data_IF_789450872951
#
_entry.id   IF_789450872951
#
_cell.length_a   1.000
_cell.length_b   1.000
_cell.length_c   1.000
_cell.angle_alpha   90.00
_cell.angle_beta   90.00
_cell.angle_gamma   90.00
#
_symmetry.space_group_name_H-M   'P 1'
#
loop_
_entity.id
_entity.type
_entity.pdbx_description
1 polymer ?
#
# COMPACT_ATOMS: atom_id res chain seq x y z
N UNK A 1 40.98 62.21 43.87
CA UNK A 1 39.91 61.71 42.86
C UNK A 1 40.03 61.07 41.53
N UNK A 2 40.78 61.13 41.10
CA UNK A 2 40.60 60.65 39.02
C UNK A 2 40.92 59.31 39.27
N UNK A 3 41.59 58.76 39.76
CA UNK A 3 42.32 57.41 40.04
C UNK A 3 41.67 56.57 40.31
N UNK A 4 40.61 56.35 41.04
CA UNK A 4 39.62 55.24 41.29
C UNK A 4 38.75 55.23 40.18
N UNK A 5 38.33 56.63 39.45
CA UNK A 5 37.62 56.29 38.51
C UNK A 5 38.11 55.20 37.30
N UNK A 6 39.07 55.80 37.04
CA UNK A 6 39.96 54.94 36.03
C UNK A 6 40.47 53.57 36.10
N UNK A 7 40.59 53.07 37.41
CA UNK A 7 40.72 51.62 37.45
C UNK A 7 39.43 50.85 37.99
N UNK A 8 38.22 51.71 38.16
CA UNK A 8 36.68 51.07 38.21
C UNK A 8 35.79 50.99 36.84
N UNK A 9 36.61 51.65 35.74
CA UNK A 9 36.96 51.59 34.30
C UNK A 9 36.90 50.66 33.08
N UNK A 10 38.32 50.35 33.86
CA UNK A 10 39.50 48.94 33.56
C UNK A 10 38.78 47.81 33.77
N UNK A 11 38.11 47.68 35.18
CA UNK A 11 37.54 46.56 35.90
C UNK A 11 36.27 46.28 35.46
N UNK A 12 35.44 46.96 35.06
CA UNK A 12 34.38 46.96 34.34
C UNK A 12 34.55 46.25 32.87
N UNK A 13 35.33 47.20 32.00
CA UNK A 13 35.88 46.87 30.32
C UNK A 13 36.39 45.11 30.87
N UNK A 14 36.88 44.95 31.54
CA UNK A 14 37.52 43.27 31.56
C UNK A 14 36.40 42.75 32.38
N UNK A 15 35.67 42.56 32.99
CA UNK A 15 34.45 42.11 33.14
C UNK A 15 33.78 41.66 32.12
N UNK A 16 32.86 42.97 31.39
CA UNK A 16 31.97 43.10 30.10
C UNK A 16 33.27 42.59 28.98
N UNK A 17 34.64 41.97 28.72
CA UNK A 17 35.07 41.12 28.20
C UNK A 17 35.33 39.69 28.09
N UNK A 18 35.32 39.53 29.56
CA UNK A 18 35.18 37.89 30.22
C UNK A 18 33.50 37.84 30.02
N UNK A 19 32.33 38.18 30.34
CA UNK A 19 30.99 37.83 29.82
C UNK A 19 30.97 37.58 27.74
N UNK A 20 31.07 38.28 27.76
CA UNK A 20 31.08 38.55 26.29
C UNK A 20 31.97 37.24 25.47
N UNK A 21 32.97 36.49 26.14
CA UNK A 21 33.91 35.66 25.87
C UNK A 21 33.13 34.35 26.03
N UNK A 22 32.80 34.41 27.55
CA UNK A 22 31.47 33.23 28.22
C UNK A 22 30.76 32.79 27.31
N UNK A 23 29.82 34.05 26.49
CA UNK A 23 28.83 34.32 25.64
C UNK A 23 29.12 33.43 24.60
N UNK A 24 30.24 33.96 24.08
CA UNK A 24 30.42 33.44 22.78
C UNK A 24 31.39 31.69 22.73
N UNK A 25 31.71 31.31 24.07
CA UNK A 25 32.12 30.19 24.15
C UNK A 25 31.12 28.96 24.37
N UNK A 26 29.83 29.64 24.57
CA UNK A 26 28.58 29.07 25.21
C UNK A 26 27.61 28.82 23.70
N UNK A 27 27.92 29.65 23.35
CA UNK A 27 27.07 29.73 22.08
C UNK A 27 28.17 28.83 21.04
N UNK A 28 29.17 28.03 21.19
CA UNK A 28 29.42 27.62 20.18
C UNK A 28 28.98 25.94 20.50
N UNK A 29 28.18 25.43 21.40
CA UNK A 29 27.23 24.24 21.33
C UNK A 29 26.25 25.09 20.34
N UNK A 30 25.85 25.23 19.23
CA UNK A 30 25.47 25.34 18.60
C UNK A 30 25.25 24.02 18.12
N UNK A 31 24.05 23.36 17.98
CA UNK A 31 23.92 21.69 17.89
C UNK A 31 24.43 21.66 16.27
N UNK A 32 25.36 20.93 16.47
CA UNK A 32 25.49 20.32 14.90
C UNK A 32 24.27 19.16 14.94
N UNK A 33 23.18 19.46 13.74
CA UNK A 33 22.53 18.92 13.31
C UNK A 33 23.38 17.21 13.57
N UNK A 34 22.87 16.88 13.34
CA UNK A 34 23.78 15.33 13.45
C UNK A 34 23.67 14.85 11.89
N UNK A 35 24.49 15.59 11.56
CA UNK A 35 24.71 15.19 9.78
C UNK A 35 25.17 13.40 10.41
N UNK A 36 24.09 12.50 10.37
CA UNK A 36 24.28 10.99 10.34
C UNK A 36 25.09 11.08 9.37
N UNK A 37 26.29 11.08 9.22
CA UNK A 37 27.31 10.13 8.69
C UNK A 37 27.30 8.85 8.61
N UNK A 38 26.05 8.12 8.73
CA UNK A 38 25.91 7.20 8.27
C UNK A 38 25.16 6.37 7.51
N UNK A 39 25.80 5.57 6.82
CA UNK A 39 25.31 4.78 5.46
C UNK A 39 23.58 4.15 6.25
N UNK A 40 23.32 4.86 6.99
CA UNK A 40 21.94 3.56 7.80
C UNK A 40 21.34 4.48 5.88
N UNK A 41 20.99 2.91 5.06
CA UNK A 41 20.00 3.26 3.63
C UNK A 41 18.79 3.70 4.48
N UNK A 42 18.30 5.34 4.26
CA UNK A 42 17.24 5.58 4.34
C UNK A 42 16.10 4.59 3.86
N UNK A 43 15.82 4.11 4.89
CA UNK A 43 15.06 3.02 4.88
C UNK A 43 13.41 3.20 4.02
N UNK A 44 13.54 2.73 2.96
CA UNK A 44 12.49 3.06 1.86
C UNK A 44 10.66 2.60 2.39
N UNK A 45 10.94 1.88 3.25
CA UNK A 45 9.63 1.83 4.27
C UNK A 45 9.73 2.60 4.83
N UNK A 46 9.96 3.13 5.47
CA UNK A 46 9.75 4.19 6.31
C UNK A 46 9.52 5.90 5.73
N UNK A 47 9.85 5.66 4.25
CA UNK A 47 9.36 6.93 3.51
C UNK A 47 7.80 6.34 2.62
N UNK A 48 7.54 5.01 2.13
CA UNK A 48 6.37 4.24 1.38
C UNK A 48 6.04 3.48 2.55
N UNK A 49 5.27 3.83 3.89
CA UNK A 49 4.45 3.15 4.89
C UNK A 49 3.18 2.46 3.81
N UNK A 50 3.12 1.40 4.58
CA UNK A 50 2.09 0.94 4.12
C UNK A 50 0.59 0.28 5.25
N UNK A 51 -0.19 1.81 4.89
CA UNK A 51 -1.26 1.94 5.57
C UNK A 51 -2.52 1.18 5.24
N UNK A 52 -3.07 0.54 6.54
CA UNK A 52 -4.50 0.14 6.25
C UNK A 52 -5.47 1.39 6.17
N UNK A 53 -5.91 2.03 5.16
CA UNK A 53 -7.43 2.48 5.09
C UNK A 53 -8.70 1.79 4.51
N UNK A 54 -9.54 2.78 4.70
CA UNK A 54 -10.85 2.54 3.47
C UNK A 54 -10.65 2.74 2.37
N UNK A 55 -11.18 1.85 1.55
CA UNK A 55 -11.25 1.51 -0.22
C UNK A 55 -12.17 1.32 -0.59
N UNK A 56 -12.97 1.72 -1.89
CA UNK A 56 -14.04 1.16 -2.17
C UNK A 56 -13.46 0.10 -3.79
N UNK A 57 -13.71 -0.59 -4.07
CA UNK A 57 -13.92 -1.87 -5.24
C UNK A 57 -14.80 -1.62 -5.67
N UNK A 58 -15.02 -1.39 -7.10
CA UNK A 58 -15.86 -1.22 -7.81
C UNK A 58 -15.72 -1.79 -9.45
N UNK A 59 -17.11 -2.01 -10.05
CA UNK A 59 -17.14 -2.47 -11.39
C UNK A 59 -18.26 -2.17 -12.19
N UNK A 60 -17.86 -1.97 -13.52
CA UNK A 60 -18.81 -1.49 -14.20
C UNK A 60 -19.23 -2.18 -15.33
N UNK A 61 -20.42 -1.92 -15.73
CA UNK A 61 -21.68 -2.84 -16.21
C UNK A 61 -22.21 -2.26 -17.10
N UNK A 62 -21.68 -2.36 -18.40
CA UNK A 62 -22.44 -1.27 -19.57
C UNK A 62 -23.63 -2.00 -20.30
N UNK A 63 -24.76 -1.23 -20.43
CA UNK A 63 -26.01 -1.49 -21.03
C UNK A 63 -26.07 -0.66 -22.11
N UNK A 64 -26.59 -2.30 -23.03
CA UNK A 64 -26.93 -1.07 -24.27
C UNK A 64 -28.26 -0.42 -24.46
N UNK A 65 -28.74 0.24 -25.54
CA UNK A 65 -29.84 1.05 -25.76
C UNK A 65 -31.19 0.13 -25.67
N UNK A 66 -31.21 -1.16 -26.28
CA UNK A 66 -32.37 -1.80 -26.82
C UNK A 66 -32.13 -3.12 -26.16
N UNK A 67 -31.34 -3.67 -25.78
CA UNK A 67 -30.99 -4.85 -25.11
C UNK A 67 -30.98 -4.91 -23.67
N UNK A 68 -31.22 -5.63 -22.96
CA UNK A 68 -31.49 -5.77 -21.56
C UNK A 68 -30.62 -7.11 -21.19
N UNK A 69 -30.46 -7.52 -20.15
CA UNK A 69 -29.83 -8.77 -19.63
C UNK A 69 -27.76 -8.41 -19.91
N UNK A 70 -27.30 -9.31 -19.12
CA UNK A 70 -25.85 -9.15 -19.38
C UNK A 70 -25.45 -10.11 -19.84
N UNK A 71 -24.05 -9.87 -20.72
CA UNK A 71 -23.38 -10.98 -21.19
C UNK A 71 -22.54 -12.10 -20.14
N UNK A 72 -22.43 -12.85 -20.83
CA UNK A 72 -21.03 -13.93 -19.85
C UNK A 72 -20.65 -13.53 -19.37
N UNK A 73 -19.33 -12.97 -19.66
CA UNK A 73 -18.20 -12.09 -19.23
C UNK A 73 -18.99 -11.08 -17.89
N UNK A 74 -19.86 -10.24 -18.02
CA UNK A 74 -20.81 -9.65 -17.16
C UNK A 74 -20.93 -10.22 -15.95
N UNK A 75 -21.86 -10.99 -16.15
CA UNK A 75 -22.22 -12.46 -15.30
C UNK A 75 -21.01 -12.76 -14.23
N UNK A 76 -19.82 -13.24 -14.92
CA UNK A 76 -18.97 -13.70 -14.11
C UNK A 76 -18.45 -12.63 -13.40
N UNK A 77 -18.03 -11.21 -14.10
CA UNK A 77 -17.33 -10.18 -13.28
C UNK A 77 -18.46 -9.82 -12.09
N UNK A 78 -19.73 -10.34 -12.15
CA UNK A 78 -20.68 -9.49 -11.01
C UNK A 78 -20.95 -10.44 -10.12
N UNK A 79 -20.73 -12.09 -10.42
CA UNK A 79 -20.26 -13.26 -9.40
C UNK A 79 -18.74 -13.46 -8.39
N UNK A 80 -17.64 -13.02 -9.59
CA UNK A 80 -16.80 -12.53 -8.98
C UNK A 80 -16.58 -11.25 -7.69
N UNK A 81 -17.25 -10.12 -8.11
CA UNK A 81 -17.92 -9.17 -7.15
C UNK A 81 -18.75 -10.06 -5.81
N UNK A 82 -19.76 -10.45 -5.62
CA UNK A 82 -20.33 -10.73 -4.89
C UNK A 82 -19.19 -11.97 -4.25
N UNK A 83 -18.55 -12.72 -4.94
CA UNK A 83 -17.70 -13.72 -3.76
C UNK A 83 -16.21 -12.76 -3.06
N UNK A 84 -16.37 -11.67 -3.76
CA UNK A 84 -15.30 -10.72 -3.40
C UNK A 84 -15.82 -10.23 -2.04
N UNK A 85 -16.95 -9.69 -2.38
CA UNK A 85 -18.00 -9.26 -0.74
C UNK A 85 -17.87 -10.00 -0.35
N UNK A 86 -18.27 -11.10 -0.22
CA UNK A 86 -18.57 -11.90 1.20
C UNK A 86 -17.34 -12.19 1.73
N UNK A 87 -16.04 -12.08 1.33
CA UNK A 87 -14.59 -12.25 1.90
C UNK A 87 -14.23 -10.59 2.72
N UNK A 88 -14.15 -9.73 1.86
CA UNK A 88 -13.59 -8.18 2.34
C UNK A 88 -14.81 -7.41 2.20
N UNK A 89 -16.25 -7.39 2.34
CA UNK A 89 -16.87 -6.42 2.15
C UNK A 89 -17.45 -5.75 3.95
N UNK A 90 -17.01 -4.08 3.98
CA UNK A 90 -17.05 -4.13 5.06
C UNK A 90 -18.56 -3.20 5.14
N UNK A 91 -19.36 -2.95 4.09
CA UNK A 91 -20.76 -2.10 4.02
C UNK A 91 -21.12 -2.35 2.86
N UNK A 92 -22.47 -2.63 2.39
CA UNK A 92 -23.61 -2.33 1.19
C UNK A 92 -22.81 -2.63 0.21
N UNK A 93 -23.18 -3.17 -1.18
CA UNK A 93 -22.75 -2.78 -2.40
C UNK A 93 -23.84 -1.79 -2.50
N UNK A 94 -23.36 -1.18 -3.13
CA UNK A 94 -24.00 -0.05 -3.76
C UNK A 94 -24.08 0.06 -5.60
N UNK A 95 -25.44 -0.18 -5.90
CA UNK A 95 -25.54 -0.14 -7.15
C UNK A 95 -26.23 0.92 -7.91
N UNK A 96 -25.51 1.99 -8.45
CA UNK A 96 -25.37 3.00 -9.13
C UNK A 96 -26.38 3.09 -10.25
N UNK A 97 -27.87 3.08 -10.77
CA UNK A 97 -28.20 2.55 -11.87
C UNK A 97 -28.77 3.77 -12.51
N UNK A 98 -28.46 4.44 -13.79
CA UNK A 98 -29.17 5.25 -14.76
C UNK A 98 -30.15 5.66 -14.44
N UNK A 99 -30.85 7.02 -14.52
CA UNK A 99 -32.51 7.23 -15.43
C UNK A 99 -32.11 8.46 -15.93
N UNK A 100 -33.39 8.53 -16.57
CA UNK A 100 -33.26 9.57 -17.42
C UNK A 100 -32.43 10.01 -18.45
N UNK A 101 -32.06 8.21 -18.94
CA UNK A 101 -31.04 8.15 -20.27
C UNK A 101 -32.17 6.73 -21.38
N UNK A 102 -31.29 7.13 -22.50
CA UNK A 102 -31.75 6.18 -23.52
C UNK A 102 -31.77 5.22 -23.36
N UNK A 103 -31.28 4.39 -22.21
CA UNK A 103 -30.62 2.75 -21.99
C UNK A 103 -31.29 2.45 -20.11
N UNK A 104 -32.02 3.70 -19.57
CA UNK A 104 -32.34 3.51 -18.54
C UNK A 104 -33.41 2.19 -17.98
N UNK A 105 -34.47 2.21 -19.65
CA UNK A 105 -34.99 1.30 -18.68
C UNK A 105 -34.89 -0.45 -18.90
N UNK A 106 -33.67 -0.22 -20.03
CA UNK A 106 -32.74 -1.74 -20.07
C UNK A 106 -31.80 -1.89 -18.74
N UNK A 107 -30.91 -0.44 -18.55
CA UNK A 107 -30.34 -0.64 -17.15
C UNK A 107 -31.25 -1.33 -15.92
N UNK A 108 -32.56 -0.71 -15.63
CA UNK A 108 -33.30 -1.11 -14.57
C UNK A 108 -33.90 -2.59 -14.64
N UNK A 109 -33.58 -3.38 -16.28
CA UNK A 109 -34.45 -4.33 -16.37
C UNK A 109 -32.77 -5.82 -15.80
N UNK A 110 -31.67 -4.96 -16.67
CA UNK A 110 -30.03 -5.67 -16.37
C UNK A 110 -30.06 -5.45 -14.88
N UNK A 111 -30.24 -4.65 -13.70
CA UNK A 111 -29.98 -4.51 -12.49
C UNK A 111 -31.06 -5.23 -11.82
N UNK A 112 -32.08 -5.99 -12.61
CA UNK A 112 -32.55 -7.30 -11.80
C UNK A 112 -32.57 -8.50 -11.38
N UNK A 113 -31.13 -8.64 -12.67
CA UNK A 113 -30.71 -9.71 -13.39
C UNK A 113 -29.63 -9.70 -12.34
N UNK A 114 -28.75 -8.28 -11.84
CA UNK A 114 -27.60 -8.30 -11.39
C UNK A 114 -27.58 -8.58 -9.91
N UNK A 115 -28.82 -8.25 -9.24
CA UNK A 115 -29.72 -8.76 -7.86
C UNK A 115 -29.47 -9.96 -7.82
N UNK A 116 -30.27 -10.81 -8.68
CA UNK A 116 -29.87 -12.08 -8.61
C UNK A 116 -29.31 -12.91 -8.38
N UNK A 117 -28.08 -12.38 -9.55
CA UNK A 117 -26.18 -12.80 -8.85
C UNK A 117 -25.60 -12.78 -8.13
N UNK A 118 -25.87 -11.17 -7.35
CA UNK A 118 -25.56 -10.98 -6.37
C UNK A 118 -26.00 -12.35 -5.02
N UNK A 119 -27.17 -12.06 -5.22
CA UNK A 119 -27.79 -12.83 -4.10
C UNK A 119 -27.44 -14.96 -4.20
N UNK A 120 -27.35 -15.15 -5.93
CA UNK A 120 -26.46 -16.25 -5.83
C UNK A 120 -25.33 -16.34 -5.00
N UNK A 121 -24.23 -15.51 -5.43
CA UNK A 121 -23.04 -15.46 -4.80
C UNK A 121 -23.36 -15.34 -3.50
N UNK A 122 -24.26 -15.54 -2.76
CA UNK A 122 -24.25 -15.22 -1.27
C UNK A 122 -24.40 -14.01 -0.62
N UNK A 123 -24.66 -12.81 -1.45
CA UNK A 123 -25.27 -11.55 -0.74
C UNK A 123 -26.31 -11.27 -0.31
N UNK A 124 -26.88 -10.90 0.98
CA UNK A 124 -28.45 -10.90 1.32
C UNK A 124 -28.76 -9.53 0.84
N UNK A 125 -30.21 -9.64 0.63
CA UNK A 125 -31.20 -8.75 0.31
C UNK A 125 -30.63 -7.12 1.05
N UNK A 126 -30.16 -7.18 2.31
CA UNK A 126 -30.02 -6.34 3.13
C UNK A 126 -28.53 -5.88 2.44
N UNK A 127 -27.77 -6.07 2.23
CA UNK A 127 -26.51 -5.93 1.60
C UNK A 127 -26.42 -5.31 0.27
N UNK A 128 -27.77 -5.19 -0.38
CA UNK A 128 -27.49 -4.68 -1.77
C UNK A 128 -28.40 -3.17 -1.57
N UNK A 129 -27.96 -1.81 -1.87
CA UNK A 129 -28.55 -1.10 -1.95
C UNK A 129 -28.90 -0.29 -3.38
N UNK A 130 -29.98 0.59 -4.06
CA UNK A 130 -29.97 0.73 -5.36
C UNK A 130 -29.74 2.32 -4.91
N UNK A 131 -29.13 2.51 -6.07
CA UNK A 131 -29.19 4.21 -5.95
C UNK A 131 -29.34 4.78 -7.35
N UNK A 132 -30.38 5.90 -7.78
CA UNK A 132 -30.37 6.10 -9.00
C UNK A 132 -29.76 7.22 -9.23
N UNK A 133 -29.03 7.41 -10.82
CA UNK A 133 -28.23 8.52 -10.73
C UNK A 133 -28.31 9.14 -12.42
N UNK A 134 -28.75 10.19 -12.43
CA UNK A 134 -28.53 11.14 -13.16
C UNK A 134 -26.63 11.37 -13.93
N UNK A 135 -26.79 11.12 -15.33
CA UNK A 135 -25.31 11.39 -15.64
C UNK A 135 -25.42 12.70 -16.49
N UNK A 136 -24.17 13.47 -16.00
CA UNK A 136 -24.29 15.45 -16.59
C UNK A 136 -24.52 15.28 -18.42
N UNK A 137 -24.66 14.13 -18.90
CA UNK A 137 -24.47 14.14 -20.55
C UNK A 137 -25.40 12.86 -20.74
N UNK A 138 -26.90 13.26 -20.94
CA UNK A 138 -27.77 12.66 -21.65
C UNK A 138 -27.90 11.76 -22.85
N UNK A 139 -27.16 12.11 -23.62
CA UNK A 139 -26.41 11.43 -24.76
C UNK A 139 -25.52 10.48 -25.24
N UNK A 140 -25.05 10.35 -23.63
CA UNK A 140 -24.08 8.90 -23.58
C UNK A 140 -25.14 7.54 -22.92
N UNK A 141 -24.67 6.53 -23.25
CA UNK A 141 -25.55 5.24 -22.50
C UNK A 141 -24.66 5.01 -21.33
N UNK A 142 -24.94 5.41 -20.00
CA UNK A 142 -24.52 5.36 -18.47
C UNK A 142 -24.36 3.77 -18.35
N UNK A 143 -23.39 3.52 -17.66
CA UNK A 143 -23.11 2.16 -17.28
C UNK A 143 -23.71 2.05 -15.69
N UNK A 144 -24.24 0.77 -15.43
CA UNK A 144 -24.55 0.38 -13.96
C UNK A 144 -23.09 0.45 -13.05
N UNK A 145 -22.67 1.46 -11.92
CA UNK A 145 -21.85 0.90 -11.42
C UNK A 145 -22.03 0.25 -10.02
N UNK A 146 -21.15 -0.62 -9.60
CA UNK A 146 -21.66 -1.69 -8.57
C UNK A 146 -20.17 -1.21 -7.62
N UNK A 147 -20.19 -0.65 -6.37
CA UNK A 147 -19.48 -0.62 -5.64
C UNK A 147 -19.15 -0.89 -3.74
N UNK A 148 -18.93 -1.43 -3.29
CA UNK A 148 -18.60 -1.43 -2.03
C UNK A 148 -17.36 -1.17 -0.95
N UNK A 149 -17.65 -0.51 -0.02
CA UNK A 149 -16.25 -0.72 0.95
C UNK A 149 -15.58 -1.31 1.76
N UNK A 150 -14.36 -1.33 1.31
CA UNK A 150 -13.22 -2.36 2.31
C UNK A 150 -12.40 -1.74 2.71
N UNK A 151 -11.39 -2.75 3.73
CA UNK A 151 -10.39 -1.94 4.03
C UNK A 151 -9.30 -2.92 3.25
N UNK A 152 -8.37 -2.31 3.07
CA UNK A 152 -7.19 -1.97 2.15
C UNK A 152 -5.88 -1.98 2.46
N UNK A 153 -4.85 -2.68 2.06
CA UNK A 153 -3.43 -2.04 2.17
C UNK A 153 -2.79 -1.46 1.31
N UNK A 154 -2.40 0.18 1.76
CA UNK A 154 -1.70 0.95 0.36
C UNK A 154 -0.86 1.42 0.64
N UNK A 155 0.41 1.54 -0.20
CA UNK A 155 1.42 2.49 0.00
C UNK A 155 1.04 3.47 -0.73
N UNK A 156 1.99 4.85 -0.68
CA UNK A 156 1.37 5.76 -1.14
C UNK A 156 1.42 5.83 -2.27
N UNK A 157 1.67 7.22 -3.47
CA UNK A 157 1.43 7.52 -4.33
C UNK A 157 3.03 6.93 -5.00
N UNK A 158 3.15 6.22 -6.65
CA UNK A 158 4.56 5.80 -6.81
C UNK A 158 4.18 6.86 -8.15
N UNK A 159 5.57 6.60 -8.85
CA UNK A 159 5.73 7.14 -10.01
C UNK A 159 5.82 8.89 -10.15
N UNK A 160 6.13 9.25 -9.21
CA UNK A 160 6.90 10.83 -8.98
C UNK A 160 8.20 10.44 -9.37
N UNK A 161 8.28 11.19 -10.47
CA UNK A 161 9.77 11.71 -10.97
C UNK A 161 10.36 12.68 -10.41
N UNK A 162 11.69 12.57 -9.79
CA UNK A 162 12.64 13.53 -9.26
C UNK A 162 12.93 14.93 -9.67
N UNK A 163 12.43 15.60 -9.15
CA UNK A 163 12.79 17.22 -9.97
C UNK A 163 14.17 17.30 -10.78
N UNK A 164 15.52 16.25 -9.95
CA UNK A 164 16.61 16.27 -10.53
C UNK A 164 17.05 15.14 -10.87
N UNK A 165 16.81 14.74 -11.42
CA UNK A 165 17.93 13.16 -12.35
C UNK A 165 19.50 13.73 -12.48
N UNK A 166 20.25 14.33 -11.98
CA UNK A 166 21.33 14.30 -12.91
C UNK A 166 22.14 15.51 -11.42
N UNK A 167 23.57 15.45 -11.29
CA UNK A 167 24.50 16.34 -10.64
C UNK A 167 23.56 18.11 -11.18
N UNK A 168 23.09 18.33 -9.76
CA UNK A 168 22.82 19.88 -9.59
C UNK A 168 22.96 20.43 -8.54
N UNK A 169 22.98 22.03 -9.02
CA UNK A 169 23.13 22.53 -7.64
C UNK A 169 22.13 22.95 -6.86
N UNK A 170 20.87 22.89 -7.16
CA UNK A 170 19.52 22.75 -6.86
C UNK A 170 19.39 21.41 -5.99
N UNK A 171 19.98 20.33 -6.07
CA UNK A 171 19.69 19.34 -5.02
C UNK A 171 20.88 18.54 -4.66
N UNK A 172 20.95 19.32 -3.32
CA UNK A 172 22.10 19.09 -2.48
C UNK A 172 21.94 17.26 -2.24
N UNK A 173 21.01 17.08 -2.31
CA UNK A 173 20.96 15.54 -2.10
C UNK A 173 21.31 14.05 -3.39
N UNK A 174 21.66 15.05 -4.32
CA UNK A 174 22.70 14.20 -5.69
C UNK A 174 24.13 13.70 -5.03
N UNK A 175 24.79 14.75 -4.16
CA UNK A 175 25.91 14.24 -4.00
C UNK A 175 26.39 13.43 -2.46
N UNK A 176 24.56 13.08 -1.62
CA UNK A 176 24.57 12.43 -0.48
C UNK A 176 24.32 10.94 -0.85
N UNK A 177 24.61 10.36 -1.83
CA UNK A 177 24.20 9.64 -1.91
C UNK A 177 23.37 8.30 -1.54
N UNK A 178 22.28 9.58 -1.60
CA UNK A 178 20.67 8.68 -1.12
C UNK A 178 20.12 8.04 -2.25
N UNK A 179 19.29 7.24 -2.00
CA UNK A 179 18.24 6.58 -3.20
C UNK A 179 17.45 7.44 -3.51
N UNK A 180 17.07 7.75 -4.69
CA UNK A 180 15.86 8.89 -4.95
C UNK A 180 14.32 8.35 -3.93
N UNK A 181 13.61 9.52 -3.79
CA UNK A 181 12.68 9.33 -3.09
C UNK A 181 11.14 7.95 -3.25
N UNK A 182 11.45 7.88 -4.90
CA UNK A 182 10.41 6.61 -5.67
C UNK A 182 11.38 4.77 -5.33
N UNK A 183 12.57 5.39 -4.79
CA UNK A 183 12.80 3.79 -4.59
C UNK A 183 12.34 3.06 -3.80
N UNK A 184 12.24 2.16 -3.98
CA UNK A 184 11.36 1.39 -2.85
C UNK A 184 9.95 1.37 -2.87
N UNK A 185 8.88 2.57 -3.75
CA UNK A 185 7.71 2.59 -3.44
C UNK A 185 7.07 1.56 -4.38
N UNK A 186 7.22 1.20 -5.66
CA UNK A 186 7.14 -0.01 -6.19
C UNK A 186 7.06 -1.08 -5.71
N UNK A 187 8.06 -1.16 -4.66
CA UNK A 187 7.82 -3.07 -3.86
C UNK A 187 7.07 -2.22 -2.54
N UNK A 188 6.96 -1.78 -1.87
CA UNK A 188 5.74 -1.46 -1.31
C UNK A 188 4.43 -1.57 -1.66
N UNK A 189 4.14 -0.91 -2.84
CA UNK A 189 3.01 -0.94 -3.75
C UNK A 189 2.74 -2.23 -3.87
N UNK A 190 3.86 -2.86 -4.23
CA UNK A 190 3.37 -4.40 -4.54
C UNK A 190 3.16 -5.81 -3.43
N UNK A 191 3.94 -5.01 -2.41
CA UNK A 191 3.92 -6.03 -0.92
C UNK A 191 2.22 -5.44 -0.69
N UNK A 192 1.95 -4.14 -0.23
CA UNK A 192 0.97 -3.97 0.03
C UNK A 192 -0.72 -4.93 -0.91
N UNK A 193 -0.33 -4.84 -2.56
CA UNK A 193 -0.56 -5.44 -2.98
C UNK A 193 -1.42 -7.11 -2.51
N UNK A 194 -0.53 -7.63 -2.12
CA UNK A 194 -0.11 -9.05 -1.76
C UNK A 194 -0.90 -8.96 -0.38
N UNK A 195 -1.55 -8.45 0.36
CA UNK A 195 -1.64 -8.62 1.39
C UNK A 195 -3.39 -9.16 1.40
N UNK A 196 -3.56 -10.13 1.93
CA UNK A 196 -4.73 -10.87 1.68
C UNK A 196 -5.63 -10.64 2.42
N UNK A 197 -5.40 -10.27 4.13
CA UNK A 197 -6.08 -9.45 5.25
C UNK A 197 -5.58 -7.88 5.52
N UNK A 198 -5.63 -6.68 5.26
CA UNK A 198 -5.22 -5.36 5.54
C UNK A 198 -4.84 -5.92 7.43
N UNK A 199 -5.76 -6.40 8.16
CA UNK A 199 -6.05 -6.38 9.56
C UNK A 199 -4.83 -7.10 10.47
N UNK A 200 -4.46 -8.04 9.53
CA UNK A 200 -2.92 -8.75 9.78
C UNK A 200 -1.81 -8.08 9.78
N UNK A 201 -2.11 -6.63 9.22
CA UNK A 201 -0.73 -5.40 9.51
C UNK A 201 -0.78 -5.04 11.10
N UNK A 202 -2.13 -4.63 11.44
CA UNK A 202 -1.69 -4.12 12.92
C UNK A 202 -2.09 -5.39 13.91
N UNK A 203 -2.89 -6.29 13.84
CA UNK A 203 -3.40 -7.52 14.74
C UNK A 203 -3.07 -8.79 13.92
N UNK A 204 -1.73 -9.32 13.69
CA UNK A 204 -1.43 -10.38 13.17
C UNK A 204 -2.80 -11.85 13.56
N UNK A 205 -3.05 -12.61 13.07
CA UNK A 205 -3.87 -14.14 13.03
C UNK A 205 -3.24 -14.92 13.80
N UNK A 206 -3.38 -15.89 14.78
CA UNK A 206 -2.60 -16.95 14.91
C UNK A 206 -2.19 -17.61 14.14
N UNK A 207 -0.90 -17.96 14.46
CA UNK A 207 -0.38 -19.14 13.18
C UNK A 207 -1.24 -20.13 13.21
N UNK A 208 -1.50 -20.89 12.24
CA UNK A 208 -1.82 -22.51 12.14
C UNK A 208 -0.59 -23.34 12.03
N UNK A 209 -1.23 -24.30 13.15
CA UNK A 209 0.50 -25.27 13.44
C UNK A 209 0.61 -25.52 12.29
N UNK A 210 2.12 -25.70 12.25
CA UNK A 210 3.01 -26.30 11.14
C UNK A 210 2.21 -27.87 10.74
N UNK A 211 2.37 -28.08 9.35
CA UNK A 211 2.45 -29.47 9.13
C UNK A 211 3.70 -30.49 9.56
N UNK A 212 3.12 -30.73 10.70
CA UNK A 212 4.73 -31.27 11.01
C UNK A 212 5.14 -32.66 10.81
N UNK A 213 4.27 -33.92 9.89
CA UNK A 213 4.60 -35.30 9.72
C UNK A 213 5.95 -35.20 9.27
N UNK A 214 6.36 -34.40 7.84
CA UNK A 214 7.63 -34.31 7.04
C UNK A 214 8.76 -33.85 8.21
N UNK A 215 8.20 -33.31 8.95
CA UNK A 215 9.63 -32.83 10.20
C UNK A 215 9.67 -33.27 11.13
N UNK A 216 8.83 -34.47 11.73
CA UNK A 216 9.00 -35.22 12.87
C UNK A 216 9.79 -36.59 12.23
N UNK A 217 9.40 -37.10 10.95
CA UNK A 217 9.67 -38.08 10.00
C UNK A 217 11.43 -37.76 10.07
N UNK A 218 11.90 -36.48 9.97
CA UNK A 218 13.13 -35.98 9.85
C UNK A 218 13.93 -36.12 11.27
N UNK A 219 13.49 -35.34 12.26
CA UNK A 219 13.79 -35.78 13.37
C UNK A 219 13.92 -37.49 14.06
N UNK A 220 12.67 -38.00 13.63
CA UNK A 220 13.18 -40.10 13.94
C UNK A 220 14.77 -40.45 13.05
N UNK A 221 14.92 -39.80 12.12
CA UNK A 221 15.51 -40.00 10.91
C UNK A 221 17.21 -39.63 11.75
N UNK A 222 17.31 -37.98 12.50
CA UNK A 222 18.18 -37.85 13.00
C UNK A 222 18.67 -38.32 14.33
N UNK A 223 17.42 -38.79 15.11
CA UNK A 223 17.89 -39.85 16.44
C UNK A 223 18.22 -40.92 15.85
N UNK A 224 17.76 -41.60 14.93
CA UNK A 224 18.37 -42.75 14.82
C UNK A 224 20.08 -42.60 14.06
N UNK A 225 20.62 -41.73 13.74
CA UNK A 225 21.70 -41.18 13.01
C UNK A 225 21.53 -41.62 12.32
N UNK A 226 20.00 -41.88 11.06
CA UNK A 226 20.08 -41.93 9.64
C UNK A 226 20.08 -40.69 9.11
N UNK A 227 20.43 -40.08 7.74
CA UNK A 227 20.69 -39.64 6.38
C UNK A 227 19.24 -38.97 6.56
N UNK A 228 19.07 -37.54 6.75
CA UNK A 228 17.70 -37.18 6.59
C UNK A 228 17.18 -36.78 5.62
N UNK A 229 18.53 -36.75 4.68
CA UNK A 229 18.21 -36.10 3.23
C UNK A 229 17.28 -37.27 1.91
N UNK A 230 16.19 -36.81 1.50
CA UNK A 230 15.48 -37.70 0.36
C UNK A 230 16.02 -38.33 -0.45
N UNK A 231 15.99 -39.83 -0.67
CA UNK A 231 16.79 -39.84 -1.81
C UNK A 231 15.85 -40.30 -2.87
N UNK A 232 15.73 -38.97 -3.95
CA UNK A 232 15.24 -38.81 -4.83
C UNK A 232 15.27 -40.04 -6.36
N UNK A 233 14.48 -40.87 -6.87
CA UNK A 233 14.94 -41.88 -7.91
C UNK A 233 15.10 -41.44 -9.24
N UNK A 234 16.54 -41.70 -9.83
CA UNK A 234 17.37 -40.99 -10.76
C UNK A 234 17.22 -40.27 -11.85
N UNK A 235 15.33 -41.10 -11.82
CA UNK A 235 14.53 -40.11 -12.92
C UNK A 235 14.33 -38.65 -12.60
N UNK A 236 13.98 -38.62 -10.98
CA UNK A 236 13.59 -37.02 -11.06
C UNK A 236 15.05 -36.19 -11.25
N UNK A 237 16.20 -36.48 -10.69
CA UNK A 237 17.45 -35.54 -11.52
C UNK A 237 17.52 -35.41 -12.22
N UNK A 238 16.96 -33.70 -12.22
CA UNK A 238 17.25 -33.14 -13.37
C UNK A 238 18.57 -32.98 -13.84
N UNK A 239 18.57 -34.09 -14.74
CA UNK A 239 20.02 -34.40 -15.78
C UNK A 239 19.87 -32.85 -16.51
N UNK A 240 20.60 -31.61 -16.19
CA UNK A 240 21.22 -30.84 -16.60
C UNK A 240 21.88 -31.55 -18.36
N UNK A 241 20.67 -30.95 -19.43
CA UNK A 241 20.92 -31.90 -20.36
C UNK A 241 22.24 -31.39 -20.82
N UNK A 242 23.62 -32.54 -21.52
CA UNK A 242 24.52 -32.36 -21.93
C UNK A 242 25.14 -31.40 -23.22
N UNK A 243 24.24 -30.14 -22.99
CA UNK A 243 23.99 -28.62 -23.72
C UNK A 243 25.42 -28.36 -23.69
N UNK A 244 26.67 -28.74 -24.11
CA UNK A 244 27.89 -28.75 -24.24
C UNK A 244 29.10 -29.26 -24.48
N UNK A 245 28.85 -30.43 -25.64
CA UNK A 245 29.90 -30.85 -26.30
C UNK A 245 29.71 -30.65 -27.32
#
# INVERSE_FOLDING_TARGET
MGNEIAVDAHRRLRLFGALAGLAIALGACTETTEVVTGSVPDDYRLRHPIAVQEANRSIVVFVGHARSGLTAAQRADVLGLAHSWVREGTGAIVADVPVDTPNARAAAASFQEIRSLLAAGGVPARGIKMQQYRPDDPGFLPPIRLSYPKISAVAGPCGLWPDDLGPSSLDPGYNLNKPYYNFGCATQRNLAAMIDNPADLEQPRAENPAYTPRRSAAFEKYRRGDATATNYPDADKAKLSDAGK
#
